data_IF_574400832630
#
_entry.id   IF_574400832630
#
_cell.length_a   1.000
_cell.length_b   1.000
_cell.length_c   1.000
_cell.angle_alpha   90.00
_cell.angle_beta   90.00
_cell.angle_gamma   90.00
#
_symmetry.space_group_name_H-M   'P 1'
#
loop_
_entity.id
_entity.type
_entity.pdbx_description
1 polymer ?
#
# COMPACT_ATOMS: atom_id res chain seq x y z
N UNK A 1 3.95 13.12 12.78
CA UNK A 1 3.52 12.56 11.36
C UNK A 1 1.72 11.75 12.01
N UNK A 2 1.45 11.99 13.14
CA UNK A 2 0.16 11.51 13.45
C UNK A 2 -0.92 11.75 11.88
N UNK A 3 -1.03 12.50 11.49
CA UNK A 3 -2.16 12.85 10.60
C UNK A 3 -1.68 12.55 9.04
N UNK A 4 -0.18 11.72 8.55
CA UNK A 4 -0.54 11.03 7.87
C UNK A 4 -0.38 9.80 7.78
N UNK A 5 -0.29 8.93 9.28
CA UNK A 5 -0.85 7.79 9.66
C UNK A 5 -2.39 7.70 9.87
N UNK A 6 -2.92 8.39 10.01
CA UNK A 6 -4.01 8.62 10.43
C UNK A 6 -5.14 8.81 8.90
N UNK A 7 -4.11 9.03 7.76
CA UNK A 7 -4.86 9.12 6.19
C UNK A 7 -4.68 7.73 6.03
N UNK A 8 -3.88 7.25 6.19
CA UNK A 8 -4.10 5.93 5.87
C UNK A 8 -4.71 4.83 6.10
N UNK A 9 -5.59 3.98 5.69
CA UNK A 9 -6.89 3.35 5.50
C UNK A 9 -6.56 2.43 7.30
N UNK A 10 -5.22 1.80 7.04
CA UNK A 10 -4.93 0.95 8.35
C UNK A 10 -4.45 1.37 9.37
N UNK A 11 -4.45 2.60 9.53
CA UNK A 11 -4.32 3.36 10.65
C UNK A 11 -2.61 4.17 11.13
N UNK A 12 -1.80 3.11 9.96
CA UNK A 12 -0.12 3.59 10.48
C UNK A 12 0.44 4.15 9.28
N UNK A 13 1.91 4.48 9.36
CA UNK A 13 2.59 4.47 8.05
C UNK A 13 3.28 3.34 8.03
N UNK A 14 3.07 2.74 6.41
CA UNK A 14 4.06 1.71 6.34
C UNK A 14 5.43 2.00 6.84
N UNK A 15 6.09 0.95 7.04
CA UNK A 15 7.48 0.70 7.54
C UNK A 15 8.75 0.32 6.62
N UNK A 16 9.81 1.01 6.37
CA UNK A 16 10.53 0.14 5.33
C UNK A 16 10.89 -0.88 5.47
N UNK A 17 11.00 -1.92 6.48
CA UNK A 17 11.02 -3.21 6.25
C UNK A 17 9.75 -3.73 5.24
N UNK A 18 8.62 -3.67 5.26
CA UNK A 18 7.70 -4.00 4.52
C UNK A 18 7.94 -3.74 3.35
N UNK A 19 8.48 -2.40 3.10
CA UNK A 19 8.58 -2.30 1.66
C UNK A 19 9.91 -3.20 0.99
N UNK A 20 10.71 -3.56 2.08
CA UNK A 20 12.17 -4.49 1.80
C UNK A 20 11.06 -5.92 1.43
N UNK A 21 10.46 -6.36 2.53
CA UNK A 21 9.68 -7.64 2.23
C UNK A 21 9.27 -7.82 1.16
N UNK A 22 8.66 -7.30 0.39
CA UNK A 22 7.54 -6.83 -0.25
C UNK A 22 9.00 -6.92 -2.15
N UNK A 23 9.56 -5.99 -1.67
CA UNK A 23 10.82 -6.63 -2.99
C UNK A 23 11.53 -7.73 -3.18
N UNK A 24 11.98 -7.93 -1.79
CA UNK A 24 12.53 -9.17 -1.75
C UNK A 24 11.51 -10.68 -2.03
N UNK A 25 10.47 -10.09 -1.61
CA UNK A 25 9.08 -11.28 -2.31
C UNK A 25 9.21 -11.41 -3.76
N UNK A 26 9.38 -10.33 -4.94
CA UNK A 26 8.98 -10.01 -5.99
C UNK A 26 10.27 -10.60 -6.61
N UNK A 27 11.47 -10.01 -5.94
CA UNK A 27 12.68 -10.82 -6.49
C UNK A 27 12.97 -12.20 -6.26
N UNK A 28 12.39 -12.92 -5.52
CA UNK A 28 12.07 -14.52 -5.38
C UNK A 28 11.70 -15.28 -6.09
N UNK A 29 12.10 -16.76 -5.97
CA UNK A 29 11.42 -17.97 -7.00
C UNK A 29 10.08 -17.51 -6.95
N UNK A 30 9.47 -17.36 -5.77
CA UNK A 30 8.08 -17.57 -5.42
C UNK A 30 7.22 -16.75 -6.26
N UNK A 31 7.62 -15.47 -6.93
CA UNK A 31 7.09 -14.74 -7.66
C UNK A 31 7.89 -14.85 -9.31
N UNK A 32 8.27 -16.24 -9.98
CA UNK A 32 8.98 -16.20 -11.05
C UNK A 32 8.04 -16.18 -12.44
N UNK A 33 6.88 -16.39 -12.42
CA UNK A 33 5.34 -15.73 -12.96
C UNK A 33 5.10 -14.83 -12.82
N UNK A 34 4.86 -13.87 -12.36
CA UNK A 34 4.52 -12.70 -11.80
C UNK A 34 5.34 -11.23 -12.59
N UNK A 35 4.53 -10.98 -13.83
CA UNK A 35 5.41 -9.93 -14.72
C UNK A 35 4.19 -8.97 -15.40
N UNK A 36 4.34 -7.53 -15.19
CA UNK A 36 3.97 -7.08 -15.88
C UNK A 36 2.45 -6.26 -14.41
N UNK A 37 2.83 -6.36 -13.26
CA UNK A 37 1.65 -6.36 -12.48
C UNK A 37 2.51 -5.28 -11.31
N UNK A 38 1.59 -4.91 -10.83
CA UNK A 38 1.48 -3.38 -9.91
C UNK A 38 1.34 -4.55 -8.42
N UNK A 39 2.50 -4.27 -6.98
CA UNK A 39 1.87 -4.76 -5.58
C UNK A 39 1.93 -3.24 -5.11
N UNK A 40 0.51 -3.18 -4.65
CA UNK A 40 0.42 -2.08 -3.86
C UNK A 40 0.79 -2.42 -1.94
N UNK A 41 2.19 -1.39 -2.01
CA UNK A 41 2.16 -1.60 -0.56
C UNK A 41 1.89 0.12 0.15
N UNK A 42 1.14 0.13 0.81
CA UNK A 42 0.71 1.86 0.74
C UNK A 42 -0.02 1.82 1.74
N UNK A 43 -0.98 1.01 2.27
CA UNK A 43 -1.46 1.01 3.70
C UNK A 43 -2.83 0.89 3.13
N UNK A 44 -3.13 0.63 2.09
CA UNK A 44 -4.94 0.38 1.21
C UNK A 44 -5.24 1.85 0.79
N UNK A 45 -4.28 2.91 0.20
CA UNK A 45 -4.35 3.83 -0.39
C UNK A 45 -5.12 4.02 -1.86
N UNK A 46 -4.49 3.04 -2.27
CA UNK A 46 -4.79 2.81 -4.03
C UNK A 46 -5.93 2.21 -4.17
N UNK A 47 -6.46 1.77 -3.46
CA UNK A 47 -8.26 1.06 -3.45
C UNK A 47 -9.01 2.19 -2.86
N UNK A 48 -8.39 2.79 -2.34
CA UNK A 48 -9.63 3.99 -1.83
C UNK A 48 -10.05 4.73 -2.05
N UNK A 49 -12.04 4.32 -1.40
CA UNK A 49 -13.26 4.61 -2.31
C UNK A 49 -13.56 5.96 -1.32
N UNK A 50 -13.56 7.11 -1.47
CA UNK A 50 -13.79 8.11 -0.68
C UNK A 50 -15.71 8.68 -1.26
N UNK A 51 -16.40 8.43 -0.33
CA UNK A 51 -17.72 9.03 -0.30
C UNK A 51 -17.39 10.39 -0.61
N UNK A 52 -18.23 10.58 -2.05
CA UNK A 52 -18.97 12.02 -2.73
C UNK A 52 -18.63 13.24 -1.13
N UNK A 53 -18.25 14.23 -1.20
CA UNK A 53 -18.56 15.00 -0.35
C UNK A 53 -20.10 15.91 -0.92
N UNK A 54 -20.95 15.37 0.16
CA UNK A 54 -22.05 16.05 -0.56
C UNK A 54 -21.88 17.99 0.23
N UNK A 55 -22.20 18.29 -1.40
CA UNK A 55 -21.95 19.88 -1.20
C UNK A 55 -23.70 20.11 -0.66
N UNK A 56 -22.92 21.10 0.53
CA UNK A 56 -24.39 21.66 1.77
C UNK A 56 -24.92 23.08 0.97
#
# INVERSE_FOLDING_TARGET
YAALAARQPHGRLVGADEIAAAVAYLASPAAASTTGAALAVDGGMDGLRLRPRTEG
#
